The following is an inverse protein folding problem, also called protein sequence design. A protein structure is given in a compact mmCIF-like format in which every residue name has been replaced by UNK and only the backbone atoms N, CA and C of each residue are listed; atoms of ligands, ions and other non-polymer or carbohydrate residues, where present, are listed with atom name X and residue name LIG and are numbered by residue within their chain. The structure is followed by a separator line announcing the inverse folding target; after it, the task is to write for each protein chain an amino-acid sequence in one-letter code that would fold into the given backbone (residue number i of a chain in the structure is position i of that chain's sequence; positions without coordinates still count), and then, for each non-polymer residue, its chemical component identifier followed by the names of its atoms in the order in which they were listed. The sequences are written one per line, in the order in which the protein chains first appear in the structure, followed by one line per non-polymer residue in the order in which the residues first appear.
data_IF_241273943498
#
_entry.id   IF_241273943498
#
_cell.length_a   1.000
_cell.length_b   1.000
_cell.length_c   1.000
_cell.angle_alpha   90.00
_cell.angle_beta   90.00
_cell.angle_gamma   90.00
#
_symmetry.space_group_name_H-M   'P 1'
#
loop_
_entity.id
_entity.type
_entity.pdbx_description
1 polymer ?
#
# COMPACT_ATOMS: atom_id res chain seq x y z
N UNK A 1 -4.80 -44.74 57.78
CA UNK A 1 -4.18 -44.19 56.51
C UNK A 1 -5.82 -44.16 55.83
N UNK A 2 -6.91 -43.03 55.79
CA UNK A 2 -7.82 -42.55 54.93
C UNK A 2 -7.65 -43.19 53.13
N UNK A 3 -8.63 -43.98 53.05
CA UNK A 3 -8.55 -43.84 51.00
C UNK A 3 -8.72 -42.19 50.50
N UNK A 4 -7.81 -42.15 49.81
CA UNK A 4 -7.94 -40.84 48.97
C UNK A 4 -8.79 -41.39 47.62
N UNK A 5 -9.80 -40.44 47.86
CA UNK A 5 -10.73 -40.19 46.89
C UNK A 5 -10.60 -39.66 45.64
N UNK A 6 -10.84 -40.62 44.69
CA UNK A 6 -10.39 -39.82 43.25
C UNK A 6 -11.55 -38.14 43.39
N UNK A 7 -10.61 -37.32 42.93
CA UNK A 7 -11.32 -35.91 42.92
C UNK A 7 -11.92 -35.60 41.73
N UNK A 8 -12.01 -36.50 41.24
CA UNK A 8 -13.09 -36.00 39.53
C UNK A 8 -14.06 -37.21 39.68
N UNK A 9 -14.63 -38.05 39.94
CA UNK A 9 -15.76 -38.92 39.96
C UNK A 9 -16.33 -39.56 42.16
N UNK A 10 -15.06 -38.76 43.03
CA UNK A 10 -15.78 -39.43 44.34
C UNK A 10 -15.78 -40.53 44.20
N UNK A 11 -15.62 -41.84 43.58
CA UNK A 11 -15.76 -42.89 43.97
C UNK A 11 -13.94 -43.84 44.44
N UNK A 12 -14.00 -44.10 45.73
CA UNK A 12 -12.62 -45.15 46.22
C UNK A 12 -12.51 -46.02 44.89
N UNK A 13 -11.33 -46.01 44.54
CA UNK A 13 -10.92 -47.18 43.69
C UNK A 13 -10.73 -48.50 44.52
N UNK A 14 -11.54 -48.91 44.59
CA UNK A 14 -12.48 -50.46 44.98
C UNK A 14 -12.13 -51.10 43.83
N UNK A 15 -10.98 -51.52 43.17
CA UNK A 15 -10.55 -52.52 43.00
C UNK A 15 -11.10 -54.08 43.76
N UNK A 16 -12.59 -54.14 44.05
CA UNK A 16 -12.69 -55.48 44.80
C UNK A 16 -12.60 -56.52 43.28
N UNK A 17 -12.04 -57.37 43.56
CA UNK A 17 -12.51 -58.87 42.93
C UNK A 17 -13.65 -59.52 42.89
N UNK A 18 -14.64 -59.28 41.73
CA UNK A 18 -16.21 -59.99 42.44
C UNK A 18 -15.90 -61.12 43.08
N UNK A 19 -14.93 -61.97 42.57
CA UNK A 19 -14.47 -63.55 42.72
C UNK A 19 -13.46 -63.47 43.85
N UNK A 20 -13.83 -63.96 45.57
CA UNK A 20 -12.39 -64.43 46.04
C UNK A 20 -11.97 -65.50 45.62
N UNK A 21 -11.04 -66.09 44.84
CA UNK A 21 -10.79 -67.31 44.22
C UNK A 21 -9.64 -67.80 45.46
N UNK A 22 -10.51 -68.47 46.21
CA UNK A 22 -10.20 -69.55 47.47
C UNK A 22 -9.00 -70.61 46.57
N UNK A 23 -8.35 -70.02 46.05
CA UNK A 23 -7.00 -71.62 44.94
C UNK A 23 -6.79 -72.66 45.71
N UNK A 24 -6.69 -72.75 47.36
CA UNK A 24 -6.43 -74.04 48.15
C UNK A 24 -7.48 -74.83 47.83
N UNK A 25 -8.67 -74.39 47.66
CA UNK A 25 -10.30 -75.07 48.07
C UNK A 25 -10.70 -75.49 46.33
N UNK A 26 -10.21 -74.96 45.66
CA UNK A 26 -10.64 -75.60 44.23
C UNK A 26 -9.72 -76.57 43.92
N UNK A 27 -8.32 -76.62 44.37
CA UNK A 27 -7.56 -77.67 44.20
C UNK A 27 -7.42 -78.97 44.49
N UNK A 28 -8.01 -79.30 46.54
CA UNK A 28 -8.60 -79.79 47.21
C UNK A 28 -9.65 -81.10 46.45
N UNK A 29 -10.54 -80.55 45.82
CA UNK A 29 -11.77 -80.77 45.08
C UNK A 29 -11.56 -81.67 43.75
N UNK A 30 -10.51 -81.24 43.38
CA UNK A 30 -9.99 -81.98 41.77
C UNK A 30 -9.20 -82.99 41.73
N UNK A 31 -8.60 -83.03 43.48
CA UNK A 31 -8.18 -84.12 43.55
C UNK A 31 -8.64 -85.63 44.17
N UNK A 32 -9.61 -85.35 44.62
CA UNK A 32 -10.82 -86.53 45.14
C UNK A 32 -11.75 -86.65 44.30
N UNK A 33 -11.78 -88.10 43.76
CA UNK A 33 -13.35 -88.64 43.07
C UNK A 33 -13.55 -87.89 42.26
N UNK A 34 -13.44 -88.14 40.85
CA UNK A 34 -14.19 -86.98 40.14
C UNK A 34 -15.59 -87.11 40.00
N UNK A 35 -15.57 -85.90 40.25
CA UNK A 35 -17.48 -85.31 40.56
C UNK A 35 -17.87 -84.47 39.38
N UNK A 36 -18.79 -84.50 38.23
CA UNK A 36 -19.18 -84.25 37.13
C UNK A 36 -19.36 -82.82 37.11
N UNK A 37 -20.42 -82.77 38.94
CA UNK A 37 -20.65 -81.28 39.65
C UNK A 37 -19.75 -80.06 39.62
N UNK A 38 -18.20 -80.78 39.95
CA UNK A 38 -17.01 -79.86 40.39
C UNK A 38 -16.60 -79.16 39.45
N UNK A 39 -16.73 -80.16 37.93
CA UNK A 39 -16.30 -79.80 36.66
C UNK A 39 -17.00 -78.73 36.28
N UNK A 40 -18.23 -78.61 36.20
CA UNK A 40 -19.28 -77.66 35.96
C UNK A 40 -19.21 -76.29 36.70
N UNK A 41 -19.11 -75.81 38.05
CA UNK A 41 -18.36 -75.28 38.95
C UNK A 41 -17.53 -74.04 38.38
N UNK A 42 -16.33 -74.98 37.68
CA UNK A 42 -14.88 -74.39 37.18
C UNK A 42 -15.13 -73.70 36.02
N UNK A 43 -15.78 -74.76 34.75
CA UNK A 43 -16.46 -73.95 33.50
C UNK A 43 -17.21 -72.37 34.13
N UNK A 44 -18.17 -73.07 34.62
CA UNK A 44 -18.71 -71.51 35.20
C UNK A 44 -17.92 -70.14 35.49
N UNK A 45 -17.08 -70.55 36.48
CA UNK A 45 -15.58 -69.46 37.33
C UNK A 45 -15.06 -68.76 36.31
N UNK A 46 -14.67 -70.11 34.97
CA UNK A 46 -13.89 -69.23 33.76
C UNK A 46 -14.89 -68.88 33.09
N UNK A 47 -15.73 -69.06 32.67
CA UNK A 47 -16.64 -68.24 31.82
C UNK A 47 -17.08 -66.58 32.49
N UNK A 48 -16.87 -66.61 33.63
CA UNK A 48 -17.25 -65.35 34.38
C UNK A 48 -15.83 -64.36 34.55
N UNK A 49 -14.67 -65.24 34.57
CA UNK A 49 -13.49 -64.59 34.55
C UNK A 49 -13.11 -63.81 32.88
N UNK A 50 -13.85 -64.81 32.02
CA UNK A 50 -13.25 -64.52 30.29
C UNK A 50 -14.37 -63.48 30.54
N UNK A 51 -15.50 -63.07 30.72
CA UNK A 51 -16.50 -62.24 31.05
C UNK A 51 -15.80 -61.05 31.45
N UNK A 52 -15.70 -60.69 32.56
CA UNK A 52 -14.53 -59.99 33.30
C UNK A 52 -13.61 -59.46 32.80
N UNK A 53 -12.11 -60.81 32.22
CA UNK A 53 -11.80 -60.02 31.18
C UNK A 53 -11.71 -59.02 30.02
N UNK A 54 -13.29 -59.71 29.14
CA UNK A 54 -13.44 -58.88 28.24
C UNK A 54 -13.90 -57.33 28.59
N UNK A 55 -14.79 -57.44 29.75
CA UNK A 55 -14.95 -56.36 29.70
C UNK A 55 -13.89 -55.31 30.71
N UNK A 56 -13.02 -55.93 30.94
CA UNK A 56 -11.47 -54.86 31.57
C UNK A 56 -10.96 -54.39 30.30
N UNK A 57 -11.05 -55.59 29.77
CA UNK A 57 -10.05 -55.15 28.23
C UNK A 57 -11.23 -53.92 27.12
N UNK A 58 -12.14 -53.97 27.21
CA UNK A 58 -12.84 -53.16 26.29
C UNK A 58 -12.97 -51.73 27.42
N UNK A 59 -13.22 -51.37 28.56
CA UNK A 59 -12.57 -50.41 29.50
C UNK A 59 -10.91 -49.66 29.03
N UNK A 60 -10.43 -50.62 28.79
CA UNK A 60 -8.74 -50.57 28.38
C UNK A 60 -9.12 -49.52 27.37
N UNK A 61 -9.13 -49.99 26.24
CA UNK A 61 -9.54 -49.83 24.99
C UNK A 61 -10.34 -48.34 24.82
N UNK A 62 -11.59 -48.44 25.23
CA UNK A 62 -12.42 -47.07 25.64
C UNK A 62 -11.46 -45.88 26.39
N UNK A 63 -10.95 -46.15 26.86
CA UNK A 63 -9.94 -45.12 27.91
C UNK A 63 -8.56 -44.26 27.06
N UNK A 64 -8.19 -45.89 26.03
CA UNK A 64 -6.71 -45.56 25.04
C UNK A 64 -7.50 -44.51 24.05
N UNK A 65 -8.70 -44.83 23.59
CA UNK A 65 -9.49 -43.66 22.29
C UNK A 65 -9.76 -42.32 23.30
N UNK A 66 -10.24 -42.48 24.39
CA UNK A 66 -10.70 -41.10 25.24
C UNK A 66 -8.90 -40.79 25.54
N UNK A 67 -8.12 -40.87 26.26
CA UNK A 67 -6.28 -40.79 26.03
C UNK A 67 -5.94 -39.88 24.43
N UNK A 68 -6.48 -40.68 23.41
CA UNK A 68 -6.25 -40.08 22.15
C UNK A 68 -7.06 -39.21 21.61
N UNK A 69 -8.18 -39.18 21.80
CA UNK A 69 -8.88 -37.64 21.33
C UNK A 69 -8.23 -36.50 22.65
N UNK A 70 -8.11 -37.15 23.29
CA UNK A 70 -7.53 -35.88 24.37
C UNK A 70 -6.09 -35.29 23.78
N UNK A 71 -5.41 -35.85 23.58
CA UNK A 71 -3.80 -35.80 22.59
C UNK A 71 -4.06 -35.05 21.53
N UNK A 72 -4.78 -35.38 20.69
CA UNK A 72 -5.53 -34.98 19.22
C UNK A 72 -5.61 -33.20 19.49
N UNK A 73 -6.95 -33.12 20.37
CA UNK A 73 -6.92 -31.73 21.05
C UNK A 73 -5.88 -30.62 21.22
N UNK A 74 -5.21 -31.32 22.55
CA UNK A 74 -4.23 -30.36 22.89
C UNK A 74 -3.54 -30.19 21.80
N UNK A 75 -2.95 -31.14 20.63
CA UNK A 75 -2.24 -30.44 19.60
C UNK A 75 -3.19 -29.71 18.87
N UNK A 76 -4.08 -29.79 18.79
CA UNK A 76 -5.20 -28.33 18.06
C UNK A 76 -5.04 -27.35 18.67
N UNK A 77 -5.10 -27.32 19.94
CA UNK A 77 -4.68 -26.17 20.86
C UNK A 77 -3.69 -25.51 20.83
N UNK A 78 -2.60 -26.28 21.17
CA UNK A 78 -1.12 -25.58 20.64
C UNK A 78 -1.04 -24.94 19.12
N UNK A 79 -1.48 -25.66 18.18
CA UNK A 79 -0.89 -25.12 16.47
C UNK A 79 -2.63 -24.10 17.06
N UNK A 80 -3.08 -23.80 17.44
CA UNK A 80 -3.90 -22.42 17.38
C UNK A 80 -3.28 -21.09 18.41
N UNK A 81 -2.74 -21.65 19.20
CA UNK A 81 -1.87 -20.73 20.12
C UNK A 81 -0.69 -20.47 19.64
N UNK A 82 0.10 -21.21 18.44
CA UNK A 82 1.12 -20.63 17.71
C UNK A 82 0.48 -19.65 16.62
N UNK A 83 -0.27 -20.22 16.11
CA UNK A 83 -0.98 -19.02 14.79
C UNK A 83 -1.25 -17.37 15.53
N UNK A 84 -2.01 -17.87 17.02
CA UNK A 84 -2.63 -16.63 17.54
C UNK A 84 -0.77 -15.88 17.72
N UNK A 85 0.03 -16.54 18.68
CA UNK A 85 1.46 -16.43 19.01
C UNK A 85 1.91 -15.33 17.78
N UNK A 86 2.11 -15.67 16.04
CA UNK A 86 2.57 -15.56 14.82
C UNK A 86 1.80 -14.12 14.52
N UNK A 87 0.48 -13.99 14.91
CA UNK A 87 -0.12 -12.81 14.71
C UNK A 87 -0.06 -11.78 15.95
N UNK A 88 0.81 -12.03 17.03
CA UNK A 88 1.07 -10.94 17.71
C UNK A 88 2.28 -10.75 17.28
N UNK A 89 3.35 -11.40 17.49
CA UNK A 89 4.95 -11.49 16.78
C UNK A 89 4.86 -10.65 15.91
N UNK A 90 3.81 -10.63 14.74
CA UNK A 90 4.01 -9.60 13.64
C UNK A 90 3.40 -8.06 14.19
N UNK A 91 3.20 -7.88 15.22
CA UNK A 91 2.83 -6.52 15.92
C UNK A 91 4.49 -5.93 16.09
N UNK A 92 5.06 -5.66 15.35
CA UNK A 92 6.74 -5.23 15.03
C UNK A 92 5.69 -3.68 14.93
N UNK A 93 5.61 -3.56 13.79
CA UNK A 93 5.01 -2.90 12.72
C UNK A 93 3.42 -1.91 14.03
N UNK A 94 2.59 -2.47 14.53
CA UNK A 94 1.71 -2.34 15.62
C UNK A 94 1.62 -1.58 16.48
N UNK A 95 3.25 -1.65 17.07
CA UNK A 95 3.81 -1.32 18.30
C UNK A 95 5.12 -0.05 17.97
N UNK A 96 4.85 0.00 16.74
CA UNK A 96 5.39 1.57 16.15
C UNK A 96 4.82 2.64 16.61
N UNK A 97 5.68 3.66 17.42
CA UNK A 97 4.50 5.06 17.41
C UNK A 97 3.85 5.63 16.10
N UNK A 98 3.21 6.55 16.33
CA UNK A 98 2.45 7.33 15.32
C UNK A 98 3.54 8.07 14.35
N UNK A 99 4.55 9.08 15.14
CA UNK A 99 5.63 9.32 14.44
C UNK A 99 6.05 8.27 13.61
N UNK A 100 6.62 7.82 13.83
CA UNK A 100 7.70 6.61 12.83
C UNK A 100 7.15 5.92 11.98
N UNK A 101 5.57 5.61 11.98
CA UNK A 101 4.63 5.25 11.21
C UNK A 101 4.43 6.74 10.24
N UNK A 102 4.18 7.71 10.77
CA UNK A 102 4.31 8.81 9.78
C UNK A 102 5.28 9.32 9.42
N UNK A 103 6.37 9.40 9.91
CA UNK A 103 7.44 9.43 9.08
C UNK A 103 8.25 8.49 7.82
N UNK A 104 7.85 7.19 8.23
CA UNK A 104 7.44 5.54 6.97
C UNK A 104 6.58 6.46 6.22
N UNK A 105 5.37 6.60 6.28
CA UNK A 105 4.67 6.87 4.98
C UNK A 105 5.26 8.48 4.23
N UNK A 106 5.74 9.09 4.97
CA UNK A 106 6.08 10.10 4.20
C UNK A 106 6.76 10.13 3.42
N UNK A 107 7.87 9.14 3.45
CA UNK A 107 9.12 8.91 2.66
C UNK A 107 8.52 7.40 1.55
N UNK A 108 7.38 6.83 2.12
CA UNK A 108 6.80 6.13 0.93
C UNK A 108 5.69 6.81 0.17
N UNK A 109 4.97 8.17 0.64
CA UNK A 109 4.05 8.81 -0.55
C UNK A 109 4.86 9.77 -0.76
N UNK A 110 5.79 9.85 -1.64
CA UNK A 110 6.84 10.87 -1.98
C UNK A 110 6.07 11.15 -3.59
N UNK A 111 6.02 10.13 -3.97
CA UNK A 111 4.88 9.69 -5.32
C UNK A 111 3.87 8.98 -5.28
N UNK A 112 2.73 9.76 -5.62
CA UNK A 112 1.37 8.87 -5.66
C UNK A 112 1.33 9.23 -7.07
N UNK A 113 1.86 8.18 -8.38
CA UNK A 113 1.44 8.45 -9.55
C UNK A 113 -0.43 7.60 -9.41
N UNK A 114 -1.26 8.87 -10.55
CA UNK A 114 -1.83 8.38 -10.88
C UNK A 114 -2.49 8.29 -12.48
N UNK A 115 -2.85 7.21 -12.49
CA UNK A 115 -3.04 7.18 -13.85
C UNK A 115 -4.53 7.07 -14.34
N UNK A 116 -4.04 8.13 -15.75
CA UNK A 116 -5.66 7.97 -16.57
C UNK A 116 -5.93 6.19 -17.09
N UNK A 117 -4.95 5.70 -18.13
CA UNK A 117 -5.06 4.66 -18.69
C UNK A 117 -4.11 3.70 -18.38
N UNK A 118 -4.75 2.58 -17.65
CA UNK A 118 -3.97 1.68 -16.93
C UNK A 118 -3.21 0.13 -17.56
N UNK A 119 -3.99 0.44 -19.48
CA UNK A 119 -3.04 -0.73 -20.21
C UNK A 119 -2.13 0.11 -21.24
N UNK A 120 -1.98 0.99 -21.02
CA UNK A 120 -0.77 1.78 -21.99
C UNK A 120 0.11 2.30 -21.01
N UNK A 121 1.57 1.32 -21.48
CA UNK A 121 3.28 1.69 -20.99
C UNK A 121 3.04 2.73 -21.47
N UNK A 122 4.05 4.01 -20.37
CA UNK A 122 4.57 4.58 -20.92
C UNK A 122 6.32 3.90 -20.87
N UNK A 123 7.19 4.11 -21.57
CA UNK A 123 8.40 3.83 -21.87
C UNK A 123 9.12 4.36 -20.73
N UNK A 124 8.69 5.81 -20.30
CA UNK A 124 9.05 6.23 -18.96
C UNK A 124 8.76 6.12 -17.54
N UNK A 125 8.18 4.58 -17.48
CA UNK A 125 8.11 4.34 -16.35
C UNK A 125 7.66 2.84 -16.37
N UNK A 126 8.64 1.79 -15.70
CA UNK A 126 8.96 0.68 -16.00
C UNK A 126 7.75 -0.18 -15.30
N UNK A 127 7.49 -1.42 -16.02
CA UNK A 127 6.91 -2.23 -16.03
C UNK A 127 6.51 -2.64 -15.27
N UNK A 128 7.37 -2.90 -14.28
CA UNK A 128 7.50 -3.72 -12.67
C UNK A 128 6.67 -2.84 -11.74
N UNK A 129 6.18 -1.63 -11.84
CA UNK A 129 5.24 -0.75 -10.49
C UNK A 129 3.71 -1.29 -10.96
N UNK A 130 3.10 -2.59 -11.54
CA UNK A 130 1.65 -2.43 -11.29
C UNK A 130 1.02 -2.33 -10.28
N UNK A 131 -0.46 -1.58 -10.27
CA UNK A 131 -1.04 -1.69 -9.34
C UNK A 131 -1.21 -0.47 -8.45
N UNK A 132 -1.67 -1.01 -7.37
CA UNK A 132 -1.65 -0.07 -5.80
C UNK A 132 -0.67 0.14 -5.09
N UNK A 133 0.94 -0.24 -5.98
CA UNK A 133 1.87 0.56 -5.36
C UNK A 133 2.59 1.45 -5.89
N UNK A 134 1.59 2.34 -6.75
CA UNK A 134 1.15 3.18 -7.72
C UNK A 134 1.08 4.54 -6.62
N UNK A 135 0.07 4.31 -5.67
CA UNK A 135 -0.43 4.84 -5.06
C UNK A 135 -0.60 4.60 -3.21
N UNK A 136 0.99 4.98 -3.18
CA UNK A 136 1.16 4.54 -1.59
C UNK A 136 0.20 5.00 -1.01
N UNK A 137 0.05 6.05 -0.62
CA UNK A 137 -1.12 7.28 0.19
C UNK A 137 -1.98 6.36 0.06
N UNK A 138 -2.85 5.77 -0.86
CA UNK A 138 -4.10 5.20 -1.03
C UNK A 138 -4.24 3.88 -0.37
N UNK A 139 -3.24 3.27 -0.29
CA UNK A 139 -2.92 1.73 0.00
C UNK A 139 -2.91 1.66 1.64
N UNK A 140 -1.61 2.77 1.74
CA UNK A 140 -1.56 2.71 3.84
C UNK A 140 -2.95 3.40 3.98
N UNK A 141 -3.73 3.81 3.98
CA UNK A 141 -5.37 4.10 3.54
C UNK A 141 -6.52 3.11 4.08
N UNK A 142 -5.98 2.18 3.31
CA UNK A 142 -6.80 0.99 3.49
C UNK A 142 -6.14 -0.17 3.91
N UNK A 143 -5.07 -0.50 4.81
CA UNK A 143 -4.22 -1.35 5.59
C UNK A 143 -5.11 -1.75 6.58
N UNK A 144 -5.16 -0.52 7.83
CA UNK A 144 -6.00 -1.00 8.98
C UNK A 144 -6.25 0.43 9.34
N UNK A 145 -7.46 0.47 10.71
CA UNK A 145 -7.96 1.97 11.22
C UNK A 145 -7.32 3.03 11.54
N UNK A 146 -5.96 2.56 12.24
CA UNK A 146 -4.79 2.58 12.87
C UNK A 146 -4.35 3.89 11.51
N UNK A 147 -3.79 3.44 10.75
CA UNK A 147 -3.30 3.57 9.14
C UNK A 147 -3.83 4.62 8.72
N UNK A 148 -5.34 4.49 8.44
CA UNK A 148 -6.33 5.12 7.71
C UNK A 148 -6.08 6.66 8.55
N UNK A 149 -6.23 6.26 10.12
CA UNK A 149 -6.29 7.70 10.61
C UNK A 149 -5.26 8.90 10.53
N UNK A 150 -3.56 8.17 10.71
CA UNK A 150 -2.49 8.37 10.33
C UNK A 150 -2.59 9.27 8.86
N UNK A 151 -2.98 8.54 8.16
CA UNK A 151 -2.56 9.11 6.59
C UNK A 151 -3.89 9.91 6.11
N UNK A 152 -4.77 9.86 6.99
CA UNK A 152 -6.31 11.08 7.06
C UNK A 152 -5.66 12.51 7.64
N UNK A 153 -5.32 12.23 8.95
CA UNK A 153 -4.28 13.33 9.42
C UNK A 153 -3.33 14.34 9.03
N UNK A 154 -2.55 13.47 7.82
CA UNK A 154 -1.34 13.94 7.44
C UNK A 154 -1.55 14.62 5.97
N UNK A 155 -2.53 15.81 5.66
CA UNK A 155 -2.63 16.19 4.66
C UNK A 155 -1.76 16.48 3.56
N UNK A 156 -0.29 16.44 3.58
CA UNK A 156 0.74 16.92 3.00
C UNK A 156 0.59 15.27 2.10
N UNK A 157 0.69 14.03 2.60
CA UNK A 157 0.74 12.90 1.77
C UNK A 157 -0.20 13.03 0.42
N UNK A 158 -1.41 13.29 0.73
CA UNK A 158 -2.33 13.42 -0.53
C UNK A 158 -1.85 15.05 -1.42
N UNK A 159 -1.11 15.70 -1.15
CA UNK A 159 -0.76 17.03 -2.19
C UNK A 159 0.26 16.76 -2.88
N UNK A 160 0.95 15.74 -2.77
CA UNK A 160 2.05 14.66 -3.19
C UNK A 160 1.60 13.78 -4.63
N UNK A 161 1.44 13.97 -5.96
CA UNK A 161 0.92 13.38 -7.01
C UNK A 161 1.79 13.79 -8.57
N UNK A 162 1.38 12.82 -8.79
CA UNK A 162 2.09 12.52 -10.55
C UNK A 162 1.04 12.14 -11.15
N UNK A 163 0.55 13.12 -12.18
CA UNK A 163 -0.79 12.61 -13.10
C UNK A 163 -0.19 12.55 -14.67
N UNK A 164 -0.79 10.78 -14.58
CA UNK A 164 -0.08 10.66 -16.79
C UNK A 164 -1.39 10.68 -16.96
N UNK A 165 -1.48 11.50 -17.80
CA UNK A 165 -3.09 11.72 -18.82
C UNK A 165 -2.75 10.95 -19.65
N UNK A 166 -4.40 10.50 -20.68
CA UNK A 166 -4.17 9.49 -21.86
C UNK A 166 -5.12 10.37 -22.56
N UNK A 167 -5.12 10.61 -23.98
CA UNK A 167 -5.97 11.64 -24.30
C UNK A 167 -7.02 10.34 -25.10
N UNK A 168 -6.84 9.53 -25.51
CA UNK A 168 -7.84 8.23 -26.16
C UNK A 168 -8.35 7.55 -24.98
N UNK A 169 -8.72 8.10 -23.93
CA UNK A 169 -9.02 7.69 -22.77
C UNK A 169 -10.67 7.51 -22.92
N UNK A 170 -11.62 6.66 -22.63
CA UNK A 170 -12.80 6.17 -22.34
C UNK A 170 -13.20 7.19 -21.55
N UNK A 171 -14.53 8.16 -21.73
CA UNK A 171 -15.62 8.91 -20.77
C UNK A 171 -15.68 8.58 -19.50
N UNK A 172 -15.36 7.52 -19.40
CA UNK A 172 -15.37 6.61 -18.10
C UNK A 172 -14.73 6.63 -17.30
N UNK A 173 -13.05 6.28 -18.57
CA UNK A 173 -12.12 6.22 -17.77
C UNK A 173 -11.48 7.45 -17.17
N UNK A 174 -11.66 8.74 -17.73
CA UNK A 174 -11.50 9.71 -17.48
C UNK A 174 -12.44 10.73 -16.16
N UNK A 175 -13.74 10.08 -16.16
CA UNK A 175 -14.13 10.17 -15.03
C UNK A 175 -13.82 9.54 -13.57
N UNK A 176 -13.51 7.82 -13.59
CA UNK A 176 -12.98 7.49 -13.19
C UNK A 176 -11.78 8.36 -11.98
N UNK A 177 -10.85 8.64 -13.38
CA UNK A 177 -9.36 9.44 -13.21
C UNK A 177 -9.71 10.41 -12.20
N UNK A 178 -10.20 11.39 -13.28
CA UNK A 178 -10.99 12.22 -11.94
C UNK A 178 -11.72 12.64 -10.94
N UNK A 179 -12.05 11.56 -10.44
CA UNK A 179 -12.89 11.42 -9.00
C UNK A 179 -12.00 10.99 -8.02
N UNK A 180 -11.07 9.87 -8.77
CA UNK A 180 -9.31 10.03 -7.72
C UNK A 180 -8.51 11.08 -7.71
N UNK A 181 -8.05 12.01 -8.68
CA UNK A 181 -7.46 13.21 -8.33
C UNK A 181 -8.23 13.91 -7.40
N UNK A 182 -9.85 14.09 -7.54
CA UNK A 182 -10.53 15.38 -7.02
C UNK A 182 -10.24 14.77 -5.19
N UNK A 183 -10.30 13.66 -5.03
CA UNK A 183 -10.01 12.56 -3.83
C UNK A 183 -9.05 13.15 -3.11
N UNK A 184 -7.55 13.36 -4.20
CA UNK A 184 -6.44 14.02 -3.56
C UNK A 184 -6.61 15.07 -3.10
N UNK A 185 -7.08 15.95 -3.79
CA UNK A 185 -7.35 17.57 -3.77
C UNK A 185 -8.27 18.36 -2.78
N UNK A 186 -9.19 17.06 -1.92
CA UNK A 186 -10.13 17.45 -0.80
C UNK A 186 -9.18 17.34 0.43
N UNK A 187 -8.50 15.76 -0.40
CA UNK A 187 -7.51 15.45 1.12
C UNK A 187 -6.22 15.93 1.68
N UNK A 188 -5.91 17.00 0.61
CA UNK A 188 -4.89 17.45 1.05
C UNK A 188 -4.96 19.03 1.27
N UNK A 189 -6.58 19.70 1.92
CA UNK A 189 -6.79 20.67 2.10
C UNK A 189 -6.09 21.80 2.21
N UNK A 190 -5.34 22.41 2.96
CA UNK A 190 -4.61 23.16 2.61
C UNK A 190 -2.89 23.49 2.59
N UNK A 191 -2.69 21.85 2.19
CA UNK A 191 -1.18 21.99 1.90
C UNK A 191 -0.77 22.09 0.61
N UNK A 192 0.27 22.74 0.17
CA UNK A 192 0.70 23.11 -0.99
C UNK A 192 0.88 21.90 -1.44
N UNK A 193 0.51 21.65 -3.02
CA UNK A 193 0.72 21.16 -3.96
C UNK A 193 1.96 20.85 -4.92
N UNK A 194 2.52 19.96 -4.75
CA UNK A 194 3.80 19.10 -5.50
C UNK A 194 3.02 18.40 -6.55
N UNK A 195 3.20 18.73 -7.75
CA UNK A 195 2.37 17.97 -9.04
C UNK A 195 3.75 17.93 -10.26
N UNK A 196 3.79 16.50 -10.27
CA UNK A 196 4.13 16.10 -12.19
C UNK A 196 3.06 15.93 -12.99
N UNK A 197 3.20 16.52 -13.94
CA UNK A 197 1.77 15.77 -15.03
C UNK A 197 2.74 15.72 -16.12
N UNK A 198 2.53 14.44 -16.54
CA UNK A 198 2.83 13.90 -17.92
C UNK A 198 1.97 13.94 -18.81
N UNK A 199 2.16 14.36 -20.06
CA UNK A 199 1.23 14.10 -20.67
C UNK A 199 1.86 13.26 -22.35
N UNK A 200 0.93 12.02 -22.17
CA UNK A 200 2.23 11.29 -23.39
C UNK A 200 2.02 11.58 -24.54
N UNK A 201 0.99 12.45 -24.96
CA UNK A 201 0.53 12.76 -26.29
C UNK A 201 0.60 14.55 -27.04
N UNK A 202 -0.09 14.37 -28.63
CA UNK A 202 0.04 16.44 -28.59
C UNK A 202 -1.27 16.20 -28.31
N UNK A 203 -1.90 17.87 -26.93
CA UNK A 203 -2.85 18.01 -27.35
C UNK A 203 -3.38 19.44 -28.20
N UNK A 204 -4.33 18.85 -28.83
CA UNK A 204 -4.48 20.23 -29.86
C UNK A 204 -5.28 21.22 -29.17
N UNK A 205 -5.03 22.23 -29.15
CA UNK A 205 -5.17 23.40 -28.66
C UNK A 205 -7.09 23.72 -28.68
N UNK A 206 -7.53 22.94 -30.01
CA UNK A 206 -9.31 22.80 -30.53
C UNK A 206 -9.95 21.82 -29.15
N UNK A 207 -9.11 20.77 -28.72
CA UNK A 207 -9.53 20.00 -27.70
C UNK A 207 -9.90 20.71 -26.40
N UNK A 208 -11.64 19.90 -25.50
CA UNK A 208 -11.51 20.66 -24.75
C UNK A 208 -10.76 20.22 -23.05
N UNK A 209 -10.50 21.34 -22.64
CA UNK A 209 -9.74 20.86 -21.14
C UNK A 209 -10.19 20.13 -21.07
N UNK A 210 -9.08 19.42 -20.00
CA UNK A 210 -8.84 18.13 -19.84
C UNK A 210 -9.57 17.82 -18.11
N UNK A 211 -10.30 17.46 -17.63
CA UNK A 211 -11.50 18.20 -16.30
C UNK A 211 -10.72 18.05 -14.79
N UNK A 212 -9.98 17.08 -15.27
CA UNK A 212 -9.15 16.96 -13.54
C UNK A 212 -7.82 18.46 -14.09
N UNK A 213 -7.29 18.68 -14.62
CA UNK A 213 -6.16 19.38 -15.11
C UNK A 213 -7.30 21.11 -14.60
N UNK A 214 -8.54 20.92 -15.74
CA UNK A 214 -9.53 22.06 -15.25
C UNK A 214 -9.86 22.33 -13.63
N UNK A 215 -9.73 21.11 -12.59
CA UNK A 215 -9.70 20.86 -11.28
C UNK A 215 -8.34 21.44 -10.36
N UNK A 216 -7.18 21.19 -11.17
CA UNK A 216 -5.96 21.36 -10.55
C UNK A 216 -5.88 23.25 -10.51
N UNK A 217 -6.09 23.65 -11.87
CA UNK A 217 -6.52 25.29 -11.85
C UNK A 217 -7.46 26.22 -11.28
N UNK A 218 -8.08 25.43 -10.69
CA UNK A 218 -8.75 26.06 -8.88
C UNK A 218 -8.20 26.19 -7.90
N UNK A 219 -6.57 25.47 -8.06
CA UNK A 219 -5.74 24.98 -6.73
C UNK A 219 -4.42 25.84 -7.10
N UNK A 220 -4.35 26.87 -8.41
CA UNK A 220 -3.15 27.58 -8.34
C UNK A 220 -2.21 27.94 -7.54
N UNK A 221 -3.25 29.04 -6.44
CA UNK A 221 -2.39 29.32 -5.15
C UNK A 221 -2.17 28.39 -4.48
N UNK A 222 -2.54 26.80 -4.27
CA UNK A 222 -1.84 26.04 -3.45
C UNK A 222 0.00 25.44 -4.41
N UNK A 223 -0.13 25.82 -5.46
CA UNK A 223 0.91 24.85 -6.37
C UNK A 223 2.09 25.25 -5.85
N UNK A 224 3.48 24.08 -5.65
CA UNK A 224 4.86 24.58 -4.68
C UNK A 224 5.86 24.44 -5.48
N UNK A 225 5.50 23.16 -6.21
CA UNK A 225 6.06 22.23 -7.13
C UNK A 225 5.38 22.20 -8.61
N UNK A 226 5.51 22.41 -9.45
CA UNK A 226 5.21 21.36 -10.77
C UNK A 226 5.80 21.56 -11.69
N UNK A 227 6.37 20.13 -11.79
CA UNK A 227 7.07 19.64 -13.00
C UNK A 227 6.30 19.03 -14.49
N UNK A 228 6.07 19.14 -15.61
CA UNK A 228 5.03 19.68 -16.68
C UNK A 228 5.86 18.76 -17.66
N UNK A 229 5.34 17.75 -18.15
CA UNK A 229 6.19 16.26 -18.96
C UNK A 229 5.23 16.49 -20.05
N UNK A 230 5.58 16.50 -21.83
CA UNK A 230 4.71 15.67 -22.92
C UNK A 230 4.95 17.21 -23.93
N UNK A 231 4.78 16.62 -25.11
CA UNK A 231 4.93 17.26 -26.15
C UNK A 231 4.52 18.29 -26.24
N UNK A 232 3.42 18.96 -25.10
CA UNK A 232 2.50 20.40 -25.39
C UNK A 232 3.03 21.14 -24.10
N UNK A 233 2.90 22.61 -24.84
CA UNK A 233 3.08 23.47 -24.23
C UNK A 233 2.37 23.79 -22.88
N UNK A 234 3.10 24.46 -21.41
CA UNK A 234 2.61 24.29 -20.56
C UNK A 234 1.53 25.95 -21.27
N UNK A 235 0.52 26.14 -20.67
CA UNK A 235 -0.54 26.71 -20.98
C UNK A 235 -1.95 27.03 -20.29
N UNK A 236 -2.42 28.33 -20.04
CA UNK A 236 -3.26 28.96 -18.76
C UNK A 236 -4.27 27.39 -19.34
N UNK A 237 -4.45 27.34 -20.64
CA UNK A 237 -6.02 27.14 -20.92
C UNK A 237 -6.17 25.80 -20.94
N UNK A 238 -5.19 25.07 -20.65
CA UNK A 238 -5.22 23.77 -20.46
C UNK A 238 -5.65 23.53 -19.19
N UNK A 239 -5.31 24.11 -18.17
CA UNK A 239 -5.95 24.71 -16.29
C UNK A 239 -6.86 25.07 -16.39
N UNK A 240 -7.99 25.70 -17.87
CA UNK A 240 -8.87 26.47 -17.22
C UNK A 240 -8.68 27.97 -16.41
N UNK A 241 -7.58 28.18 -15.93
CA UNK A 241 -7.25 29.29 -15.28
C UNK A 241 -7.66 30.51 -16.03
N UNK A 242 -8.51 31.41 -15.38
CA UNK A 242 -9.28 32.88 -16.07
C UNK A 242 -7.91 33.57 -15.82
N UNK A 243 -8.43 34.38 -17.14
CA UNK A 243 -7.05 35.80 -17.16
C UNK A 243 -6.86 36.95 -16.03
N UNK A 244 -7.78 36.84 -15.23
CA UNK A 244 -7.76 37.60 -13.65
C UNK A 244 -6.73 37.10 -12.63
N UNK A 245 -6.19 35.36 -13.00
CA UNK A 245 -5.43 34.82 -12.17
C UNK A 245 -3.91 35.16 -12.45
N UNK A 246 -3.11 35.90 -12.23
CA UNK A 246 -1.99 36.61 -12.55
C UNK A 246 -0.99 35.94 -12.34
N UNK A 247 -1.17 35.50 -10.79
CA UNK A 247 -0.26 35.04 -9.62
C UNK A 247 -0.16 33.61 -8.96
N UNK A 248 0.95 32.90 -8.98
CA UNK A 248 1.01 31.78 -8.38
C UNK A 248 2.22 32.15 -7.16
N UNK A 249 1.05 32.63 -6.07
CA UNK A 249 2.17 33.31 -4.86
C UNK A 249 3.08 31.97 -4.17
N UNK A 250 2.40 30.84 -4.51
CA UNK A 250 3.07 29.95 -3.55
C UNK A 250 4.49 29.23 -4.45
N UNK A 251 4.21 29.18 -5.97
CA UNK A 251 4.83 28.37 -6.70
C UNK A 251 6.53 28.87 -6.75
N UNK A 252 6.85 28.34 -5.97
CA UNK A 252 8.95 27.97 -5.82
C UNK A 252 9.66 27.11 -6.65
N UNK A 253 9.04 26.28 -7.60
CA UNK A 253 10.08 25.32 -8.53
C UNK A 253 8.66 25.24 -9.44
N UNK A 254 9.39 25.20 -10.82
CA UNK A 254 8.62 25.32 -12.21
C UNK A 254 9.68 23.97 -13.10
N UNK A 255 9.19 23.02 -13.63
CA UNK A 255 10.16 22.16 -14.26
C UNK A 255 9.61 21.86 -15.57
N UNK A 256 9.94 21.62 -16.83
CA UNK A 256 8.76 21.23 -18.08
C UNK A 256 10.48 20.44 -18.99
N UNK A 257 9.85 20.08 -20.38
CA UNK A 257 10.92 19.04 -20.53
C UNK A 257 10.64 19.94 -22.37
N UNK A 258 9.54 20.69 -22.77
CA UNK A 258 9.74 21.00 -24.00
C UNK A 258 8.61 22.43 -23.69
N UNK A 259 9.33 23.32 -24.21
CA UNK A 259 8.40 24.87 -23.82
C UNK A 259 8.86 25.89 -25.27
N UNK A 260 7.31 26.03 -26.26
CA UNK A 260 7.17 27.01 -27.17
C UNK A 260 6.98 28.07 -26.14
N UNK A 261 7.53 29.36 -26.59
CA UNK A 261 6.78 31.15 -26.41
C UNK A 261 5.58 31.18 -25.54
N UNK A 262 5.16 30.35 -24.56
CA UNK A 262 4.62 30.91 -23.58
C UNK A 262 4.77 31.73 -22.38
N UNK A 263 4.19 33.17 -22.91
CA UNK A 263 4.43 34.31 -21.55
C UNK A 263 4.07 34.13 -20.22
N UNK A 264 4.31 33.17 -19.30
CA UNK A 264 4.79 32.94 -18.06
C UNK A 264 5.08 34.05 -17.43
N UNK A 265 4.06 34.71 -17.13
CA UNK A 265 4.61 35.74 -15.94
C UNK A 265 4.40 35.17 -14.68
N UNK A 266 5.68 34.73 -14.24
CA UNK A 266 5.49 33.85 -12.78
C UNK A 266 6.70 35.04 -11.87
N UNK A 267 5.82 35.86 -11.06
CA UNK A 267 6.88 37.00 -10.84
C UNK A 267 7.90 36.18 -9.43
N UNK A 268 7.26 35.02 -8.98
CA UNK A 268 7.77 34.78 -7.54
C UNK A 268 8.85 33.51 -7.43
N UNK A 269 8.79 33.32 -9.05
CA UNK A 269 9.84 31.58 -9.14
C UNK A 269 11.14 31.44 -8.54
N UNK A 270 11.47 30.41 -7.51
CA UNK A 270 13.33 30.49 -7.28
C UNK A 270 13.72 29.55 -8.28
N UNK A 271 13.23 28.89 -8.54
CA UNK A 271 13.90 27.40 -9.54
C UNK A 271 13.03 27.59 -11.00
N UNK A 272 13.80 27.73 -11.53
CA UNK A 272 13.60 27.08 -13.43
C UNK A 272 14.55 26.36 -13.82
N UNK A 273 13.41 25.08 -14.22
CA UNK A 273 14.67 24.01 -14.77
C UNK A 273 13.77 23.66 -16.39
N UNK A 274 14.90 23.79 -17.40
CA UNK A 274 13.76 23.49 -19.27
C UNK A 274 15.02 22.50 -19.12
N UNK A 275 14.33 21.00 -19.68
CA UNK A 275 15.14 20.39 -19.92
C UNK A 275 14.49 20.24 -20.99
N UNK A 276 14.98 19.50 -22.31
CA UNK A 276 15.61 19.30 -23.71
C UNK A 276 15.41 17.67 -24.02
N UNK A 277 14.16 17.21 -23.43
CA UNK A 277 14.04 15.68 -23.54
C UNK A 277 14.29 15.18 -25.02
N UNK A 278 14.58 15.62 -26.27
CA UNK A 278 15.17 15.21 -27.47
C UNK A 278 16.21 14.67 -28.00
N UNK A 279 16.79 15.23 -26.35
CA UNK A 279 18.18 13.86 -26.38
C UNK A 279 18.11 12.46 -26.76
N UNK A 280 17.32 12.06 -27.04
CA UNK A 280 17.36 10.37 -26.99
C UNK A 280 16.70 9.90 -28.72
N UNK A 281 16.36 10.76 -29.58
CA UNK A 281 16.30 10.57 -30.98
C UNK A 281 16.83 11.36 -31.80
N UNK A 282 18.82 10.65 -32.10
CA UNK A 282 19.41 11.37 -32.93
C UNK A 282 19.08 11.27 -34.19
N UNK A 283 18.08 11.51 -34.75
CA UNK A 283 17.67 11.29 -36.47
C UNK A 283 16.13 12.32 -36.64
N UNK A 284 15.87 13.44 -35.98
CA UNK A 284 14.92 14.66 -36.43
C UNK A 284 15.99 15.62 -36.54
N UNK A 285 16.23 16.27 -37.55
CA UNK A 285 16.76 17.53 -38.20
C UNK A 285 15.74 18.54 -37.92
N UNK A 286 14.89 18.34 -36.70
CA UNK A 286 14.16 19.47 -36.60
C UNK A 286 15.05 20.36 -35.41
N UNK A 287 15.71 21.24 -35.98
CA UNK A 287 16.52 22.83 -34.96
C UNK A 287 15.38 23.92 -34.69
N UNK A 288 14.63 23.33 -33.84
CA UNK A 288 14.04 24.23 -32.92
C UNK A 288 14.86 25.12 -31.69
N UNK A 289 15.81 25.93 -31.77
CA UNK A 289 16.06 27.37 -30.88
C UNK A 289 15.70 26.79 -29.68
N UNK A 290 16.50 27.12 -28.82
CA UNK A 290 15.75 27.94 -27.52
C UNK A 290 15.43 29.31 -28.04
N UNK A 291 14.14 29.91 -28.23
CA UNK A 291 14.31 31.14 -28.96
C UNK A 291 14.24 32.04 -27.98
N UNK A 292 14.52 33.15 -28.61
CA UNK A 292 15.04 34.18 -28.04
C UNK A 292 13.67 34.64 -27.00
N UNK A 293 12.20 34.33 -27.35
CA UNK A 293 11.23 34.65 -26.43
C UNK A 293 10.93 34.24 -25.35
N UNK A 294 11.37 32.80 -25.03
CA UNK A 294 12.02 32.26 -24.03
C UNK A 294 12.71 33.12 -22.80
N UNK A 295 13.83 33.68 -23.55
CA UNK A 295 14.60 34.40 -22.51
C UNK A 295 13.79 35.95 -22.62
N UNK A 296 13.49 36.03 -23.50
CA UNK A 296 12.37 37.28 -22.87
C UNK A 296 11.26 37.07 -22.59
N UNK A 297 10.58 36.37 -21.76
CA UNK A 297 9.47 35.74 -21.09
C UNK A 297 10.04 35.82 -19.83
N UNK A 298 11.73 35.46 -19.60
CA UNK A 298 12.15 35.09 -18.02
C UNK A 298 12.55 36.59 -17.74
N UNK A 299 12.88 37.47 -18.52
CA UNK A 299 12.74 39.24 -18.19
C UNK A 299 11.32 39.78 -18.11
N UNK A 300 11.38 40.27 -17.00
CA UNK A 300 10.46 41.06 -16.28
C UNK A 300 10.69 42.62 -16.80
N UNK A 301 10.40 43.33 -17.72
CA UNK A 301 10.50 44.74 -18.11
C UNK A 301 9.99 45.59 -16.72
N UNK A 302 10.73 45.71 -15.93
CA UNK A 302 9.82 46.72 -14.73
C UNK A 302 9.97 48.28 -15.20
N UNK A 303 9.03 48.89 -14.55
CA UNK A 303 8.14 50.00 -14.90
C UNK A 303 9.60 51.35 -15.23
N UNK A 304 10.75 51.11 -14.55
CA UNK A 304 11.34 51.72 -14.31
C UNK A 304 12.03 52.21 -15.72
N UNK A 305 12.43 53.79 -15.53
CA UNK A 305 12.99 54.75 -16.37
C UNK A 305 14.42 54.84 -16.00
N UNK A 306 15.59 53.96 -17.25
CA UNK A 306 15.49 53.18 -18.42
C UNK A 306 14.73 52.21 -17.58
N UNK A 307 13.95 51.50 -18.90
CA UNK A 307 13.45 50.22 -18.68
C UNK A 307 14.69 48.78 -18.46
N UNK A 308 15.26 48.84 -17.20
CA UNK A 308 16.78 47.45 -17.26
C UNK A 308 15.63 46.42 -17.02
N UNK A 309 15.98 45.11 -18.14
CA UNK A 309 15.03 43.90 -17.76
C UNK A 309 15.72 43.54 -16.57
N UNK A 310 15.15 43.06 -15.69
CA UNK A 310 15.74 41.79 -14.61
C UNK A 310 15.26 40.57 -14.41
N UNK A 311 15.95 39.47 -14.71
CA UNK A 311 15.84 38.58 -14.96
C UNK A 311 14.83 38.13 -13.46
N UNK A 312 13.79 37.47 -13.20
CA UNK A 312 12.96 37.05 -12.24
C UNK A 312 13.90 37.51 -11.12
N UNK A 313 13.45 38.36 -10.32
CA UNK A 313 14.09 38.84 -9.30
C UNK A 313 14.01 38.00 -7.65
N UNK A 314 13.39 36.65 -7.81
CA UNK A 314 13.47 36.11 -7.10
C UNK A 314 14.38 35.00 -7.83
N UNK A 315 14.53 34.63 -8.56
CA UNK A 315 14.88 33.56 -9.19
C UNK A 315 16.49 32.96 -8.44
N UNK A 316 16.93 32.02 -8.34
CA UNK A 316 18.19 31.64 -7.83
C UNK A 316 19.13 30.60 -8.23
N UNK A 317 18.15 29.63 -9.30
CA UNK A 317 18.72 28.58 -9.54
C UNK A 317 17.82 28.42 -11.32
N UNK A 318 18.67 28.32 -12.40
CA UNK A 318 18.57 28.43 -13.60
C UNK A 318 19.36 27.15 -13.95
N UNK A 319 18.13 26.46 -14.86
CA UNK A 319 19.06 25.37 -15.44
C UNK A 319 18.40 24.82 -16.65
N UNK A 320 19.33 24.92 -17.83
CA UNK A 320 18.74 25.04 -18.99
C UNK A 320 19.35 23.41 -19.42
N UNK A 321 18.95 22.54 -20.12
CA UNK A 321 19.30 21.68 -20.55
C UNK A 321 19.21 21.43 -22.44
N UNK A 322 20.15 21.77 -23.63
CA UNK A 322 19.26 22.04 -24.89
C UNK A 322 20.52 20.94 -25.74
N UNK A 323 19.41 20.01 -26.34
CA UNK A 323 19.99 19.55 -26.98
C UNK A 323 20.23 19.83 -28.85
N UNK A 324 19.98 20.82 -29.08
CA UNK A 324 20.47 21.36 -30.32
C UNK A 324 21.55 21.80 -30.80
N UNK A 325 21.48 22.23 -32.04
CA UNK A 325 23.00 22.22 -33.02
C UNK A 325 23.40 23.76 -32.76
N UNK A 326 22.41 24.75 -32.31
CA UNK A 326 22.30 26.03 -32.23
C UNK A 326 21.59 26.73 -31.07
N UNK A 327 22.46 27.65 -29.79
CA UNK A 327 22.16 28.02 -29.00
C UNK A 327 22.76 29.02 -29.18
N UNK A 328 21.17 30.29 -29.32
CA UNK A 328 22.12 31.89 -29.59
C UNK A 328 22.09 32.28 -27.80
N UNK A 329 23.25 32.51 -27.27
CA UNK A 329 23.69 32.75 -26.31
C UNK A 329 23.43 34.00 -26.21
N UNK A 330 23.09 34.50 -27.36
CA UNK A 330 23.42 36.42 -27.39
C UNK A 330 21.82 37.28 -26.51
N UNK A 331 20.93 36.30 -26.28
CA UNK A 331 20.07 36.90 -25.22
C UNK A 331 20.56 36.78 -23.92
N UNK A 332 20.98 35.99 -23.33
CA UNK A 332 21.63 35.85 -21.80
C UNK A 332 22.50 36.98 -21.46
N UNK A 333 23.59 37.20 -22.06
CA UNK A 333 24.20 38.93 -22.04
C UNK A 333 23.14 39.96 -21.73
N UNK A 334 22.88 40.20 -20.66
CA UNK A 334 22.00 41.30 -20.46
C UNK A 334 23.13 42.52 -20.32
#
# INVERSE_FOLDING_TARGET
MAPSKCPTCGTSNRFTPRLDLQSDAIRGRLCSDYDPAACAQIEETISLLDTEYQDCASEIARLQLEIEALLSRQRQLKECESKIRCLLSTSSIRNLPNEILMFIFNLVSQDNLLRENRERFSDLWSNDGHGLTAMPTLVLSSVCSRWRQITLSCCALWSRMTLVLSFHSTEDTKASFFTMVKLYIDRSHTSLLRLRIDMAEYYSARSVPHPALSLLGKTTQRWHHLTFIGSNFFRREIFSIPDNVRDFPSLRELEFDECDQASLEIPSLNSLIVEDSRLVDLDMDSSKAITPALIQNLCITLNTLPPTPVLLPKLRYLALSYAGKDFDDSGFVI
#
